data_IF_718806796335
#
_entry.id   IF_718806796335
#
_cell.length_a   1.000
_cell.length_b   1.000
_cell.length_c   1.000
_cell.angle_alpha   90.00
_cell.angle_beta   90.00
_cell.angle_gamma   90.00
#
_symmetry.space_group_name_H-M   'P 1'
#
loop_
_entity.id
_entity.type
_entity.pdbx_description
1 polymer ?
#
# COMPACT_ATOMS: atom_id res chain seq x y z
N UNK A 1 -42.77 -6.16 -22.93
CA UNK A 1 -42.46 -6.27 -22.12
C UNK A 1 -40.74 -6.19 -22.29
N UNK A 2 -39.08 -5.81 -22.17
CA UNK A 2 -38.17 -6.38 -22.40
C UNK A 2 -37.64 -7.49 -21.00
N UNK A 3 -36.82 -7.79 -21.57
CA UNK A 3 -36.03 -9.57 -20.63
C UNK A 3 -35.23 -8.84 -20.11
N UNK A 4 -35.26 -8.70 -18.60
CA UNK A 4 -34.50 -8.24 -17.62
C UNK A 4 -32.58 -8.54 -18.07
N UNK A 5 -32.32 -8.11 -17.60
CA UNK A 5 -30.64 -8.21 -18.24
C UNK A 5 -30.18 -9.27 -17.49
N UNK A 6 -29.62 -10.60 -17.85
CA UNK A 6 -29.20 -11.52 -16.92
C UNK A 6 -27.32 -11.28 -16.33
N UNK A 7 -27.10 -10.23 -16.86
CA UNK A 7 -25.66 -9.69 -16.67
C UNK A 7 -25.62 -8.52 -15.89
N UNK A 8 -27.10 -8.13 -15.77
CA UNK A 8 -27.10 -6.72 -14.61
C UNK A 8 -26.60 -7.13 -13.83
N UNK A 9 -26.01 -6.12 -12.94
CA UNK A 9 -25.79 -6.09 -11.27
C UNK A 9 -27.10 -6.47 -10.44
N UNK A 10 -26.82 -7.81 -9.89
CA UNK A 10 -28.26 -7.82 -8.89
C UNK A 10 -28.09 -7.33 -8.00
N UNK A 11 -29.29 -5.83 -7.70
CA UNK A 11 -29.68 -5.03 -6.53
C UNK A 11 -29.62 -5.55 -6.06
N UNK A 12 -30.30 -6.92 -5.69
CA UNK A 12 -30.91 -7.26 -4.24
C UNK A 12 -29.78 -8.06 -3.40
N UNK A 13 -28.79 -8.96 -4.50
CA UNK A 13 -27.85 -9.31 -4.11
C UNK A 13 -27.12 -8.41 -3.19
N UNK A 14 -26.62 -7.51 -4.40
CA UNK A 14 -26.00 -6.11 -3.09
C UNK A 14 -26.42 -6.11 -1.52
N UNK A 15 -27.33 -5.95 -1.38
CA UNK A 15 -27.98 -5.63 0.12
C UNK A 15 -27.63 -6.96 0.87
N UNK A 16 -28.08 -7.82 0.65
CA UNK A 16 -27.69 -8.94 1.74
C UNK A 16 -26.58 -9.82 1.21
N UNK A 17 -25.36 -9.30 0.48
CA UNK A 17 -23.79 -9.43 1.09
C UNK A 17 -23.32 -8.55 1.51
N UNK A 18 -24.45 -7.20 1.85
CA UNK A 18 -23.21 -6.19 3.13
C UNK A 18 -22.81 -6.90 4.17
N UNK A 19 -23.66 -7.07 4.93
CA UNK A 19 -23.29 -8.46 6.10
C UNK A 19 -22.28 -9.25 5.42
N UNK A 20 -21.82 -10.14 4.58
CA UNK A 20 -21.43 -10.80 4.17
C UNK A 20 -19.37 -10.07 4.31
N UNK A 21 -19.83 -8.87 3.36
CA UNK A 21 -18.35 -8.05 3.54
C UNK A 21 -18.04 -7.21 4.46
N UNK A 22 -19.06 -6.75 5.56
CA UNK A 22 -18.74 -6.57 7.39
C UNK A 22 -18.13 -7.64 7.86
N UNK A 23 -18.23 -8.74 7.49
CA UNK A 23 -17.41 -10.05 8.73
C UNK A 23 -16.33 -10.22 7.93
N UNK A 24 -16.27 -10.56 6.98
CA UNK A 24 -15.45 -11.12 5.99
C UNK A 24 -14.14 -9.67 5.77
N UNK A 25 -14.46 -8.20 5.67
CA UNK A 25 -13.67 -7.23 6.17
C UNK A 25 -13.19 -7.10 6.80
N UNK A 26 -13.89 -7.64 8.23
CA UNK A 26 -13.35 -7.22 10.03
C UNK A 26 -12.33 -8.57 9.95
N UNK A 27 -12.67 -10.02 9.56
CA UNK A 27 -12.42 -11.09 9.43
C UNK A 27 -10.42 -11.05 8.65
N UNK A 28 -10.82 -10.91 7.97
CA UNK A 28 -9.46 -10.53 7.42
C UNK A 28 -8.38 -9.87 7.64
N UNK A 29 -9.21 -8.13 7.92
CA UNK A 29 -8.66 -7.46 8.93
C UNK A 29 -7.58 -8.64 10.21
N UNK A 30 -8.40 -8.28 10.67
CA UNK A 30 -7.96 -9.34 12.36
C UNK A 30 -6.89 -10.35 11.98
N UNK A 31 -7.18 -11.07 10.79
CA UNK A 31 -6.24 -12.07 10.68
C UNK A 31 -4.41 -11.56 10.12
N UNK A 32 -4.50 -10.31 9.20
CA UNK A 32 -3.46 -9.53 8.86
C UNK A 32 -3.04 -9.19 10.28
N UNK A 33 -3.40 -8.62 11.31
CA UNK A 33 -3.17 -7.69 12.25
C UNK A 33 -2.75 -9.08 13.11
N UNK A 34 -3.07 -9.64 13.41
CA UNK A 34 -2.79 -10.62 14.56
C UNK A 34 -1.84 -11.30 14.08
N UNK A 35 -1.80 -12.01 12.85
CA UNK A 35 -0.23 -12.87 12.57
C UNK A 35 1.12 -11.98 11.92
N UNK A 36 0.51 -10.33 11.52
CA UNK A 36 1.66 -9.26 11.51
C UNK A 36 2.28 -9.43 13.09
N UNK A 37 1.49 -9.28 14.31
CA UNK A 37 2.22 -8.80 15.60
C UNK A 37 2.66 -10.27 15.85
N UNK A 38 2.27 -11.02 15.64
CA UNK A 38 2.56 -12.37 16.20
C UNK A 38 3.70 -12.52 15.53
N UNK A 39 4.30 -12.75 14.22
CA UNK A 39 5.34 -13.07 13.62
C UNK A 39 6.23 -11.94 13.51
N UNK A 40 6.13 -10.65 14.17
CA UNK A 40 7.08 -9.56 14.67
C UNK A 40 8.02 -10.13 15.98
N UNK A 41 6.52 -10.78 16.80
CA UNK A 41 7.18 -11.53 18.25
C UNK A 41 8.01 -12.58 18.39
N UNK A 42 7.57 -13.56 17.56
CA UNK A 42 7.52 -14.88 17.75
C UNK A 42 7.76 -15.53 16.33
N UNK A 43 8.97 -16.41 16.24
CA UNK A 43 8.97 -16.97 14.97
C UNK A 43 8.19 -18.29 15.00
N UNK A 44 7.60 -18.62 13.60
CA UNK A 44 6.81 -19.90 13.55
C UNK A 44 7.46 -21.04 14.22
N UNK A 45 6.78 -21.78 15.25
CA UNK A 45 6.88 -23.11 15.68
C UNK A 45 6.67 -24.34 14.93
N UNK A 46 7.81 -24.44 13.70
CA UNK A 46 7.69 -25.84 13.04
C UNK A 46 8.75 -26.65 13.44
N UNK A 47 8.51 -28.10 14.24
CA UNK A 47 9.40 -29.18 14.26
C UNK A 47 10.04 -29.43 13.07
N UNK A 48 10.51 -28.96 11.96
CA UNK A 48 11.32 -29.20 11.12
C UNK A 48 12.96 -29.21 11.62
N UNK A 49 13.66 -30.45 11.06
CA UNK A 49 14.96 -30.40 11.87
C UNK A 49 15.77 -29.40 11.59
N UNK A 50 15.52 -28.24 10.23
CA UNK A 50 16.32 -26.98 10.07
C UNK A 50 15.81 -26.00 10.95
N UNK A 51 15.75 -25.68 12.20
CA UNK A 51 15.65 -24.21 12.81
C UNK A 51 16.20 -23.23 12.33
N UNK A 52 16.83 -23.08 11.53
CA UNK A 52 17.89 -22.08 10.62
C UNK A 52 16.66 -21.24 10.09
N UNK A 53 15.91 -21.63 9.62
CA UNK A 53 14.49 -21.14 8.26
C UNK A 53 13.54 -20.35 8.87
N UNK A 54 13.19 -20.51 10.26
CA UNK A 54 12.10 -19.93 10.70
C UNK A 54 12.24 -19.00 11.37
N UNK A 55 12.06 -17.70 11.29
CA UNK A 55 12.50 -16.17 12.01
C UNK A 55 11.65 -15.68 11.91
N UNK A 56 11.39 -14.69 13.02
CA UNK A 56 10.48 -13.15 12.88
C UNK A 56 10.85 -12.40 11.56
N UNK A 57 9.88 -11.81 11.19
CA UNK A 57 9.72 -10.99 10.23
C UNK A 57 10.99 -9.85 10.35
N UNK A 58 11.43 -9.33 10.96
CA UNK A 58 12.28 -8.71 11.50
C UNK A 58 13.67 -9.67 11.51
N UNK A 59 13.77 -10.77 12.15
CA UNK A 59 15.12 -11.68 12.72
C UNK A 59 15.41 -12.42 10.64
N UNK A 60 14.59 -12.43 9.77
CA UNK A 60 15.00 -13.09 8.33
C UNK A 60 15.94 -11.29 7.53
N UNK A 61 15.11 -10.38 8.06
CA UNK A 61 15.91 -9.30 8.27
C UNK A 61 17.58 -9.17 8.33
N UNK A 62 17.71 -9.28 9.89
CA UNK A 62 19.16 -9.63 10.20
C UNK A 62 19.80 -10.41 9.58
N UNK A 63 19.12 -11.26 9.09
CA UNK A 63 20.14 -12.69 8.51
C UNK A 63 20.10 -12.49 7.49
N UNK A 64 19.31 -11.98 6.60
CA UNK A 64 19.45 -11.93 5.29
C UNK A 64 19.16 -10.35 4.65
N UNK A 65 20.29 -9.86 5.54
CA UNK A 65 20.55 -8.61 5.40
C UNK A 65 21.27 -7.63 3.54
N UNK A 66 19.91 -6.87 3.34
CA UNK A 66 20.10 -6.20 1.40
C UNK A 66 19.89 -5.02 1.72
N UNK A 67 20.69 -4.04 0.77
CA UNK A 67 20.39 -2.69 -0.30
C UNK A 67 19.11 -2.57 0.29
N UNK A 68 17.97 -3.23 0.34
CA UNK A 68 16.40 -3.43 0.71
C UNK A 68 16.25 -3.14 2.31
N UNK A 69 17.09 -3.31 2.98
CA UNK A 69 16.58 -3.96 4.23
C UNK A 69 16.41 -2.65 5.13
N UNK A 70 15.00 -2.26 6.24
CA UNK A 70 15.14 -0.90 6.12
C UNK A 70 15.02 -0.96 7.94
N UNK A 71 15.14 0.18 8.30
CA UNK A 71 14.51 -0.12 9.61
C UNK A 71 13.39 -0.51 10.25
N UNK A 72 13.65 -1.49 11.05
CA UNK A 72 12.69 -1.93 11.91
C UNK A 72 11.73 -1.06 12.42
N UNK A 73 12.12 -0.02 13.16
CA UNK A 73 11.35 1.05 13.92
C UNK A 73 10.59 1.67 12.73
N UNK A 74 11.11 2.24 12.18
CA UNK A 74 10.53 3.16 10.37
C UNK A 74 8.91 1.69 10.09
N UNK A 75 9.22 0.61 9.58
CA UNK A 75 8.46 -0.22 9.30
C UNK A 75 7.37 -0.79 10.64
N UNK A 76 7.63 -0.65 11.71
CA UNK A 76 6.29 -0.58 12.78
C UNK A 76 5.86 0.50 12.91
N UNK A 77 6.24 1.56 13.43
CA UNK A 77 5.79 2.85 13.03
C UNK A 77 4.23 2.62 12.06
N UNK A 78 4.69 2.26 10.79
CA UNK A 78 4.07 2.89 9.45
C UNK A 78 3.07 1.59 9.58
N UNK A 79 3.21 0.64 9.70
CA UNK A 79 1.72 -0.74 10.28
C UNK A 79 1.56 -0.03 11.02
N UNK A 80 1.73 0.32 12.22
CA UNK A 80 0.77 0.84 13.88
C UNK A 80 -0.41 1.72 13.47
N UNK A 81 0.68 2.29 12.47
CA UNK A 81 -0.34 4.00 11.77
C UNK A 81 -1.41 3.54 10.73
N UNK A 82 -0.81 2.11 9.89
CA UNK A 82 -2.07 1.87 8.74
C UNK A 82 -2.71 1.06 9.65
N UNK A 83 -2.47 0.26 10.46
CA UNK A 83 -3.84 -0.63 11.12
C UNK A 83 -4.23 0.40 12.00
N UNK A 84 -4.55 1.64 12.20
CA UNK A 84 -5.23 2.09 13.17
C UNK A 84 -5.96 3.00 12.01
N UNK A 85 -5.15 3.72 10.96
CA UNK A 85 -6.13 3.94 9.69
C UNK A 85 -7.53 3.20 9.08
N UNK A 86 -6.94 1.86 9.37
CA UNK A 86 -7.68 0.66 8.66
C UNK A 86 -8.71 0.77 9.64
N UNK A 87 -8.66 0.73 11.13
CA UNK A 87 -9.79 0.72 11.98
C UNK A 87 -11.07 1.68 12.15
N UNK A 88 -10.62 2.73 11.45
CA UNK A 88 -10.99 3.95 10.81
C UNK A 88 -11.90 3.93 9.72
N UNK A 89 -10.94 3.51 8.57
CA UNK A 89 -11.88 2.55 7.36
C UNK A 89 -13.06 2.09 7.79
N UNK A 90 -12.77 0.82 8.45
CA UNK A 90 -13.59 -0.44 8.90
C UNK A 90 -14.78 0.11 9.25
N UNK A 91 -14.93 1.39 10.33
CA UNK A 91 -15.77 1.96 11.25
C UNK A 91 -16.37 2.83 10.35
N UNK A 92 -16.46 3.32 9.43
CA UNK A 92 -17.46 3.71 7.93
C UNK A 92 -18.14 2.66 7.66
N UNK A 93 -17.57 1.68 7.40
CA UNK A 93 -18.63 0.60 6.72
C UNK A 93 -20.23 0.54 7.46
N UNK A 94 -19.89 0.52 8.66
CA UNK A 94 -21.21 0.81 10.22
C UNK A 94 -21.50 2.13 10.21
N UNK A 95 -20.87 3.17 9.48
CA UNK A 95 -22.00 4.43 9.57
C UNK A 95 -23.27 4.77 9.34
N UNK A 96 -23.91 5.16 10.06
CA UNK A 96 -25.49 5.89 9.28
C UNK A 96 -25.54 6.43 8.22
N UNK A 97 -24.40 7.48 7.51
CA UNK A 97 -24.67 7.49 6.40
C UNK A 97 -24.32 7.29 5.24
N UNK A 98 -25.32 6.55 4.17
CA UNK A 98 -25.13 6.30 3.44
C UNK A 98 -23.64 6.20 2.25
N UNK A 99 -23.60 7.42 1.80
CA UNK A 99 -22.35 8.10 1.22
C UNK A 99 -21.00 7.34 1.84
N UNK A 100 -20.61 7.65 3.09
CA UNK A 100 -19.11 6.53 3.20
C UNK A 100 -19.94 5.08 3.47
N UNK A 101 -21.02 4.83 3.66
CA UNK A 101 -21.01 3.07 3.69
C UNK A 101 -20.73 2.50 2.08
N UNK A 102 -21.03 3.68 0.97
CA UNK A 102 -20.78 2.96 -0.26
C UNK A 102 -19.80 3.48 -1.10
N UNK A 103 -19.05 4.57 -0.22
CA UNK A 103 -17.66 4.74 -0.37
C UNK A 103 -16.67 3.71 -0.18
N UNK A 104 -17.05 3.42 1.26
CA UNK A 104 -16.13 2.09 2.00
C UNK A 104 -16.56 0.65 1.09
N UNK A 105 -17.72 0.08 0.88
CA UNK A 105 -18.27 -0.85 0.09
C UNK A 105 -17.10 -1.17 -1.39
N UNK A 106 -17.24 0.25 -1.98
CA UNK A 106 -16.39 0.09 -3.07
C UNK A 106 -15.34 -0.44 -3.10
N UNK A 107 -14.52 -0.45 -2.11
CA UNK A 107 -12.91 -1.13 -1.99
C UNK A 107 -13.43 -2.27 -1.07
N UNK A 108 -14.32 -2.54 -0.35
CA UNK A 108 -14.35 -3.85 0.27
C UNK A 108 -13.16 -5.19 -0.30
N UNK A 109 -13.87 -5.48 -1.07
CA UNK A 109 -12.92 -6.85 -2.14
C UNK A 109 -11.58 -7.31 -2.50
N UNK A 110 -11.47 -5.47 -2.26
CA UNK A 110 -9.82 -5.29 -2.52
C UNK A 110 -9.14 -5.31 -1.60
N UNK A 111 -9.58 -4.99 -0.53
CA UNK A 111 -9.48 -4.35 1.06
C UNK A 111 -9.06 -6.02 1.92
N UNK A 112 -10.14 -6.95 1.01
CA UNK A 112 -10.50 -8.24 1.89
C UNK A 112 -9.17 -9.34 1.53
N UNK A 113 -8.97 -9.03 -0.30
CA UNK A 113 -8.15 -9.46 -0.76
C UNK A 113 -6.73 -8.94 -0.28
N UNK A 114 -6.59 -7.64 -0.11
CA UNK A 114 -5.18 -7.49 0.52
C UNK A 114 -4.62 -7.71 2.02
N UNK A 115 -5.82 -8.19 2.56
CA UNK A 115 -5.29 -8.62 4.00
C UNK A 115 -5.08 -9.89 3.83
N UNK A 116 -5.43 -10.61 2.90
CA UNK A 116 -5.42 -12.42 2.63
C UNK A 116 -4.06 -12.29 2.10
N UNK A 117 -3.46 -11.97 1.18
CA UNK A 117 -2.60 -11.44 0.76
C UNK A 117 -1.68 -11.21 1.29
N UNK A 118 -1.28 -9.97 2.19
CA UNK A 118 -0.40 -9.86 3.06
C UNK A 118 -0.57 -10.81 4.01
N UNK A 119 -1.60 -11.16 4.78
CA UNK A 119 -1.16 -12.87 5.26
C UNK A 119 -0.51 -13.61 5.28
N UNK A 120 -0.59 -14.12 3.56
CA UNK A 120 0.08 -15.35 2.97
C UNK A 120 1.83 -14.84 3.09
N UNK A 121 1.92 -13.54 2.15
CA UNK A 121 3.22 -13.07 2.24
C UNK A 121 3.55 -12.74 3.55
N UNK A 122 3.32 -12.74 5.06
CA UNK A 122 4.00 -12.68 6.26
C UNK A 122 4.16 -14.00 6.30
N UNK A 123 3.26 -15.03 6.52
CA UNK A 123 3.06 -16.60 6.82
C UNK A 123 4.61 -17.10 5.93
N UNK A 124 4.77 -17.19 4.66
CA UNK A 124 5.58 -17.26 3.73
C UNK A 124 6.94 -17.14 3.92
N UNK A 125 7.45 -15.55 4.02
CA UNK A 125 8.47 -15.11 4.22
C UNK A 125 8.94 -15.10 5.46
N UNK A 126 8.56 -15.42 6.47
CA UNK A 126 8.42 -16.21 8.32
C UNK A 126 9.00 -17.29 8.19
N UNK A 127 8.94 -18.24 6.85
CA UNK A 127 9.32 -19.22 6.76
C UNK A 127 10.74 -19.63 5.71
N UNK A 128 11.09 -18.60 5.12
CA UNK A 128 11.86 -18.87 4.13
C UNK A 128 11.38 -19.21 2.97
N UNK A 129 10.12 -19.13 2.57
CA UNK A 129 9.66 -19.43 0.57
C UNK A 129 9.45 -18.14 0.48
N UNK A 130 10.77 -17.57 0.04
CA UNK A 130 10.99 -16.32 -1.33
C UNK A 130 10.27 -16.23 -2.27
N UNK A 131 10.30 -16.92 -3.24
CA UNK A 131 9.62 -17.13 -4.50
C UNK A 131 8.08 -17.01 -4.30
N UNK A 132 7.66 -17.93 -3.56
CA UNK A 132 6.33 -17.70 -3.67
C UNK A 132 5.73 -16.45 -2.29
N UNK A 133 6.46 -16.13 -1.39
CA UNK A 133 6.33 -14.40 -1.06
C UNK A 133 6.36 -13.48 -1.83
N UNK A 134 6.87 -13.73 -2.95
CA UNK A 134 6.88 -12.72 -3.82
C UNK A 134 6.02 -12.66 -5.03
N UNK A 135 5.62 -13.88 -5.22
CA UNK A 135 4.42 -13.81 -6.03
C UNK A 135 2.97 -13.48 -5.29
N UNK A 136 3.12 -13.45 -3.62
CA UNK A 136 1.66 -12.67 -3.02
C UNK A 136 2.05 -11.38 -3.29
N UNK A 137 3.01 -10.67 -3.55
CA UNK A 137 3.43 -9.39 -3.51
C UNK A 137 2.89 -8.85 -4.39
N UNK A 138 3.63 -9.66 -5.75
CA UNK A 138 3.03 -9.02 -7.07
C UNK A 138 1.81 -9.48 -7.16
N UNK A 139 0.62 -10.49 -6.36
CA UNK A 139 -0.83 -10.24 -6.65
C UNK A 139 -1.20 -9.12 -5.93
N UNK A 140 -1.04 -8.95 -4.95
CA UNK A 140 -1.43 -7.81 -4.02
C UNK A 140 -0.96 -6.27 -4.68
N UNK A 141 0.46 -6.48 -5.29
CA UNK A 141 0.37 -4.98 -6.11
C UNK A 141 -0.51 -4.97 -7.26
N UNK A 142 -1.13 -6.02 -8.06
CA UNK A 142 -2.00 -5.48 -9.40
C UNK A 142 -3.49 -5.08 -8.77
N UNK A 143 -3.68 -6.33 -7.59
CA UNK A 143 -5.04 -6.06 -6.60
C UNK A 143 -5.14 -4.64 -6.47
N UNK A 144 -4.02 -3.89 -5.83
CA UNK A 144 -3.87 -2.45 -5.23
C UNK A 144 -4.07 -1.47 -6.36
N UNK A 145 -3.02 -1.71 -7.87
CA UNK A 145 -3.20 -1.13 -9.01
C UNK A 145 -5.12 -1.42 -9.17
N UNK A 146 -5.12 -2.21 -9.57
CA UNK A 146 -6.29 -2.36 -10.18
C UNK A 146 -7.60 -1.52 -9.25
N UNK A 147 -7.25 -1.32 -7.69
CA UNK A 147 -8.22 -0.96 -6.76
C UNK A 147 -7.64 0.60 -7.64
N UNK A 148 -6.40 1.18 -7.23
CA UNK A 148 -6.47 2.60 -7.56
C UNK A 148 -7.06 3.31 -9.07
N UNK A 149 -6.77 2.67 -10.18
CA UNK A 149 -7.19 3.10 -11.37
C UNK A 149 -8.87 2.97 -11.28
N UNK A 150 -9.30 1.78 -10.82
CA UNK A 150 -11.09 1.50 -10.99
C UNK A 150 -11.49 3.39 -9.74
N UNK A 151 -11.01 3.67 -8.85
CA UNK A 151 -11.51 4.20 -8.03
C UNK A 151 -10.80 5.37 -7.55
N UNK A 152 -10.24 6.45 -8.71
CA UNK A 152 -9.58 7.33 -7.91
C UNK A 152 -9.60 8.81 -7.88
N UNK A 153 -10.86 8.90 -7.53
CA UNK A 153 -11.52 9.87 -6.56
C UNK A 153 -12.34 9.10 -5.98
N UNK A 154 -11.37 8.78 -4.53
CA UNK A 154 -11.92 8.76 -2.91
C UNK A 154 -11.89 9.46 -1.80
N UNK A 155 -12.51 9.99 -0.89
CA UNK A 155 -12.35 10.43 0.29
C UNK A 155 -11.03 9.99 0.68
N UNK A 156 -10.07 11.05 1.18
CA UNK A 156 -8.90 10.71 2.14
C UNK A 156 -9.26 9.56 3.32
N UNK A 157 -10.27 9.37 3.98
CA UNK A 157 -10.52 8.31 5.13
C UNK A 157 -10.23 7.22 4.38
N UNK A 158 -11.06 6.93 3.22
CA UNK A 158 -10.94 5.51 2.22
C UNK A 158 -10.06 5.20 1.85
N UNK A 159 -9.11 6.28 1.03
CA UNK A 159 -8.09 6.18 0.26
C UNK A 159 -6.80 6.23 0.47
N UNK A 160 -6.41 6.40 1.69
CA UNK A 160 -4.96 6.45 2.60
C UNK A 160 -5.09 4.93 3.20
N UNK A 161 -5.96 4.27 4.14
CA UNK A 161 -5.60 3.53 4.37
C UNK A 161 -6.29 2.10 3.67
N UNK A 162 -6.52 1.80 2.45
CA UNK A 162 -7.46 0.86 1.53
C UNK A 162 -6.43 0.82 0.29
N UNK A 163 -6.09 2.12 0.22
CA UNK A 163 -5.37 2.38 -1.48
C UNK A 163 -3.79 2.49 -1.24
N UNK A 164 -3.72 3.92 -0.81
CA UNK A 164 -2.45 4.33 -1.17
C UNK A 164 -0.87 3.93 0.16
N UNK A 165 -1.53 4.05 1.27
CA UNK A 165 -0.37 3.19 2.08
C UNK A 165 0.03 1.45 1.63
N UNK A 166 -1.65 1.18 1.39
CA UNK A 166 -1.18 -0.65 1.42
C UNK A 166 -0.62 -1.15 0.02
N UNK A 167 -0.45 0.08 -0.87
CA UNK A 167 -0.07 0.06 -2.32
C UNK A 167 1.54 0.85 -2.34
N UNK A 168 1.79 1.58 -1.37
CA UNK A 168 3.65 1.74 -1.48
C UNK A 168 4.21 0.51 -0.28
N UNK A 169 3.26 0.03 0.75
CA UNK A 169 4.08 -0.86 1.20
C UNK A 169 4.22 -2.18 0.55
N UNK A 170 3.57 -2.54 -0.25
CA UNK A 170 3.54 -3.69 -1.65
C UNK A 170 4.38 -3.59 -2.33
N UNK A 171 4.48 -2.47 -2.67
CA UNK A 171 5.77 -2.00 -3.95
C UNK A 171 7.38 -1.81 -3.08
N UNK A 172 7.29 -1.65 -1.38
CA UNK A 172 8.81 -1.50 -1.02
C UNK A 172 8.50 -3.09 -0.54
N UNK A 173 7.92 -3.70 -0.03
CA UNK A 173 8.72 -5.19 0.03
C UNK A 173 8.67 -6.06 -1.26
N UNK A 174 8.29 -5.48 -2.48
CA UNK A 174 8.50 -6.10 -3.78
C UNK A 174 10.42 -6.20 -3.72
N UNK A 175 10.77 -5.10 -3.82
CA UNK A 175 12.17 -5.12 -3.77
C UNK A 175 12.96 -5.47 -2.30
N UNK A 176 12.23 -5.81 -0.92
CA UNK A 176 12.95 -6.15 -0.23
C UNK A 176 13.20 -7.66 -0.19
N UNK A 177 11.91 -7.99 -0.84
CA UNK A 177 12.05 -9.41 -0.30
C UNK A 177 12.57 -9.76 -2.01
N UNK A 178 12.55 -9.28 -2.95
CA UNK A 178 12.98 -9.48 -3.95
C UNK A 178 14.19 -9.67 -4.30
N UNK A 179 14.78 -8.74 -3.23
CA UNK A 179 16.85 -8.86 -3.39
C UNK A 179 16.84 -9.72 -2.28
N UNK A 180 16.34 -10.31 -0.95
CA UNK A 180 16.35 -11.85 -0.46
C UNK A 180 16.39 -13.04 -1.44
N UNK A 181 15.16 -13.04 -1.91
CA UNK A 181 14.81 -14.25 -2.91
C UNK A 181 16.36 -14.21 -3.66
N UNK A 182 17.08 -13.74 -4.86
CA UNK A 182 18.28 -13.53 -5.20
C UNK A 182 19.49 -13.75 -4.39
N UNK A 183 19.28 -13.40 -3.38
CA UNK A 183 20.75 -13.73 -2.20
C UNK A 183 21.69 -13.08 -2.82
N UNK A 184 21.15 -11.97 -2.76
CA UNK A 184 21.89 -10.72 -3.62
C UNK A 184 23.42 -9.96 -3.04
N UNK A 185 24.22 -11.10 -3.29
CA UNK A 185 25.72 -10.99 -2.46
C UNK A 185 26.67 -10.38 -3.40
N UNK A 186 27.55 -9.41 -3.50
CA UNK A 186 28.30 -8.99 -4.41
C UNK A 186 28.48 -7.51 -5.46
N UNK A 187 29.41 -7.32 -6.14
CA UNK A 187 29.23 -6.06 -6.77
C UNK A 187 28.06 -5.71 -7.82
N UNK A 188 27.63 -7.01 -8.63
CA UNK A 188 26.42 -6.79 -9.53
C UNK A 188 25.43 -6.53 -8.75
N UNK A 189 24.98 -7.06 -7.81
CA UNK A 189 23.31 -6.93 -6.77
C UNK A 189 23.79 -5.45 -6.39
N UNK A 190 24.89 -4.68 -5.53
CA UNK A 190 25.43 -3.56 -5.27
C UNK A 190 24.96 -2.63 -6.32
N UNK A 191 25.42 -2.86 -7.53
CA UNK A 191 24.85 -2.06 -8.81
C UNK A 191 23.66 -1.79 -9.18
N UNK A 192 22.80 -3.21 -9.21
CA UNK A 192 21.75 -3.31 -9.82
C UNK A 192 20.72 -2.66 -8.06
N UNK A 193 21.06 -2.83 -7.07
CA UNK A 193 20.03 -2.49 -6.48
C UNK A 193 20.39 -0.51 -5.88
N UNK A 194 21.39 -0.56 -6.81
CA UNK A 194 21.79 1.04 -6.52
C UNK A 194 20.96 1.78 -7.76
N UNK A 195 20.40 1.34 -8.66
CA UNK A 195 19.46 1.53 -10.27
C UNK A 195 18.10 1.36 -9.43
N UNK A 196 17.85 0.20 -8.82
CA UNK A 196 16.60 -0.14 -8.63
C UNK A 196 15.78 0.40 -7.66
N UNK A 197 16.80 1.10 -6.54
CA UNK A 197 15.88 2.24 -5.22
C UNK A 197 15.59 3.85 -6.30
N UNK A 198 16.01 3.93 -7.00
CA UNK A 198 15.47 5.43 -8.31
C UNK A 198 13.65 4.65 -8.77
N UNK A 199 13.88 3.66 -8.66
CA UNK A 199 12.05 3.11 -9.00
C UNK A 199 11.02 3.78 -7.95
N UNK A 200 11.05 3.85 -6.80
CA UNK A 200 10.59 4.62 -5.62
C UNK A 200 10.51 5.93 -6.06
N UNK A 201 11.38 6.90 -6.43
CA UNK A 201 11.18 8.15 -7.04
C UNK A 201 10.49 8.31 -8.29
N UNK A 202 10.55 6.96 -9.44
CA UNK A 202 9.54 7.18 -10.53
C UNK A 202 8.32 6.60 -10.11
N UNK A 203 7.74 6.14 -8.79
CA UNK A 203 6.68 5.17 -8.94
C UNK A 203 5.89 6.52 -7.79
N UNK A 204 6.48 7.15 -7.11
CA UNK A 204 6.08 7.87 -6.14
C UNK A 204 5.81 9.41 -7.20
N UNK A 205 6.78 9.95 -7.79
CA UNK A 205 6.65 10.81 -9.00
C UNK A 205 5.54 10.29 -9.81
N UNK A 206 5.12 9.41 -10.16
CA UNK A 206 3.76 9.33 -11.05
C UNK A 206 2.62 9.97 -10.17
N UNK A 207 2.83 8.87 -9.32
CA UNK A 207 1.20 9.26 -8.22
C UNK A 207 1.20 11.02 -7.85
N UNK A 208 1.90 11.42 -7.41
CA UNK A 208 2.66 12.69 -7.13
C UNK A 208 1.89 14.03 -8.15
N UNK A 209 2.72 13.49 -9.09
CA UNK A 209 3.05 14.72 -10.45
C UNK A 209 1.50 14.33 -11.44
N UNK A 210 1.33 13.34 -11.74
CA UNK A 210 0.48 12.96 -12.75
C UNK A 210 -1.25 12.62 -12.39
N UNK A 211 -1.27 12.43 -10.97
CA UNK A 211 -2.71 12.02 -10.18
C UNK A 211 -2.61 12.76 -9.43
N UNK A 212 -1.54 13.37 -8.69
CA UNK A 212 -1.94 14.71 -7.98
C UNK A 212 -2.59 13.73 -6.07
N UNK A 213 -1.96 12.27 -6.20
CA UNK A 213 -1.88 11.55 -5.24
C UNK A 213 -0.77 12.06 -4.03
N UNK A 214 -0.62 13.27 -3.18
CA UNK A 214 0.08 13.32 -1.83
C UNK A 214 0.38 12.57 -1.02
N UNK A 215 -0.69 11.36 -0.74
CA UNK A 215 -0.68 10.10 -0.04
C UNK A 215 0.33 9.39 0.14
N UNK A 216 0.00 8.77 -1.81
CA UNK A 216 1.26 7.70 -1.95
C UNK A 216 2.78 8.04 -2.19
N UNK A 217 3.08 9.60 -2.31
CA UNK A 217 4.44 10.47 -1.48
C UNK A 217 4.62 9.97 -0.78
N UNK A 218 3.78 10.88 0.48
CA UNK A 218 4.02 10.93 2.01
C UNK A 218 4.56 9.88 2.24
N UNK A 219 3.39 8.49 1.89
CA UNK A 219 4.08 7.05 2.38
C UNK A 219 5.37 6.94 1.63
N UNK A 220 4.95 6.85 0.49
CA UNK A 220 6.95 6.55 0.16
C UNK A 220 8.03 7.50 0.61
N UNK A 221 7.84 8.84 0.98
CA UNK A 221 8.56 9.11 1.87
C UNK A 221 9.46 8.74 3.25
N UNK A 222 7.97 8.27 3.55
CA UNK A 222 8.05 7.49 4.66
C UNK A 222 8.99 6.48 4.82
N UNK A 223 9.01 5.51 4.02
CA UNK A 223 9.11 4.00 4.13
C UNK A 223 11.11 4.67 3.41
N UNK A 224 11.35 5.63 2.77
CA UNK A 224 12.52 5.88 2.14
C UNK A 224 12.97 6.53 3.23
N UNK A 225 12.20 7.08 4.46
CA UNK A 225 13.34 7.49 5.68
C UNK A 225 13.54 6.09 6.16
N UNK A 226 12.86 5.31 6.48
CA UNK A 226 13.17 4.03 6.70
C UNK A 226 14.47 3.04 6.86
N UNK A 227 14.35 2.99 5.00
CA UNK A 227 15.08 2.91 4.40
C UNK A 227 16.40 3.39 4.46
N UNK A 228 16.62 4.67 4.39
CA UNK A 228 17.88 5.42 4.95
C UNK A 228 18.34 5.19 6.04
N UNK A 229 17.46 5.42 7.25
CA UNK A 229 18.17 4.93 8.23
C UNK A 229 18.84 3.44 8.65
N UNK A 230 17.97 2.80 8.11
CA UNK A 230 18.61 1.03 8.27
C UNK A 230 19.59 0.94 7.45
N UNK A 231 19.89 2.00 6.52
CA UNK A 231 21.23 1.67 5.39
C UNK A 231 22.31 2.87 5.70
N UNK A 232 22.00 3.71 6.93
CA UNK A 232 22.75 4.20 7.56
C UNK A 232 23.82 4.01 8.76
N UNK A 233 22.96 2.73 9.07
CA UNK A 233 23.48 2.59 10.44
C UNK A 233 24.39 1.10 10.03
N UNK A 234 24.17 0.89 9.24
CA UNK A 234 25.09 -0.90 8.76
C UNK A 234 25.86 -0.10 7.56
N UNK A 235 26.20 0.71 6.79
CA UNK A 235 26.96 1.16 5.88
C UNK A 235 27.35 0.08 5.13
N UNK A 236 26.33 -1.52 5.25
CA UNK A 236 27.17 -2.57 4.08
C UNK A 236 26.84 -1.76 2.71
N UNK A 237 26.09 -1.40 2.09
CA UNK A 237 25.89 -0.92 0.95
C UNK A 237 26.22 0.88 0.79
N UNK A 238 27.08 1.30 0.37
CA UNK A 238 28.05 2.28 0.87
C UNK A 238 27.26 4.22 0.00
N UNK A 239 26.28 3.90 -1.12
CA UNK A 239 25.47 4.50 -1.56
C UNK A 239 23.84 4.75 -1.13
N UNK A 240 23.44 3.90 -1.05
CA UNK A 240 22.12 3.33 -0.72
C UNK A 240 21.70 4.28 0.61
N UNK A 241 22.11 4.76 1.23
CA UNK A 241 21.20 5.65 2.66
C UNK A 241 21.15 6.94 1.92
N UNK A 242 22.32 7.47 0.72
CA UNK A 242 22.39 8.62 -0.05
C UNK A 242 21.03 8.98 -0.70
N UNK A 243 20.44 7.79 -1.27
CA UNK A 243 19.87 7.71 -2.56
C UNK A 243 18.21 7.55 -1.83
N UNK A 244 17.87 7.02 -0.41
CA UNK A 244 17.12 6.64 0.18
C UNK A 244 16.58 8.23 0.92
N UNK A 245 17.67 8.74 1.38
CA UNK A 245 17.49 10.03 1.77
C UNK A 245 17.27 11.12 0.84
N UNK A 246 17.91 10.83 -0.55
CA UNK A 246 17.55 11.78 -1.72
C UNK A 246 16.21 11.66 -2.17
N UNK A 247 15.70 10.72 -2.13
CA UNK A 247 14.52 10.00 -2.74
C UNK A 247 13.25 10.59 -1.78
N UNK A 248 14.07 10.09 -0.13
CA UNK A 248 12.57 11.25 0.62
C UNK A 248 12.39 11.95 0.76
N UNK A 249 13.65 13.06 0.16
CA UNK A 249 13.43 14.69 0.24
C UNK A 249 12.86 14.94 -0.59
N UNK A 250 12.88 14.69 -2.18
CA UNK A 250 12.63 15.29 -3.28
C UNK A 250 10.42 14.78 -3.61
N UNK A 251 10.36 13.35 -2.68
CA UNK A 251 9.10 12.95 -2.78
C UNK A 251 8.36 13.76 -1.71
N UNK A 252 8.64 14.11 -0.97
CA UNK A 252 8.67 14.68 0.43
C UNK A 252 8.00 16.36 0.32
N UNK A 253 9.04 16.88 -0.77
CA UNK A 253 8.55 17.81 -0.99
C UNK A 253 7.63 18.34 -2.08
N UNK A 254 7.75 17.55 -3.14
CA UNK A 254 6.58 16.83 -4.29
C UNK A 254 5.19 16.93 -3.40
N UNK A 255 5.36 16.13 -2.20
CA UNK A 255 4.00 15.80 -2.14
C UNK A 255 3.46 16.86 -1.30
N UNK A 256 4.30 17.89 -0.52
CA UNK A 256 3.77 19.22 0.37
C UNK A 256 3.37 20.21 -0.42
N UNK A 257 3.85 20.46 -1.75
CA UNK A 257 3.87 20.91 -3.39
C UNK A 257 2.40 20.62 -3.55
N UNK A 258 1.95 19.63 -3.83
CA UNK A 258 0.99 18.79 -4.31
C UNK A 258 -0.17 19.15 -2.95
N UNK A 259 -0.22 18.81 -1.77
CA UNK A 259 -0.96 19.21 -1.04
C UNK A 259 -1.75 20.16 -0.86
N UNK A 260 -0.49 21.56 -1.22
CA UNK A 260 -1.03 22.86 -1.25
C UNK A 260 -2.11 23.52 -2.55
N UNK A 261 -3.38 23.47 -2.33
CA UNK A 261 -4.38 24.16 -3.48
C UNK A 261 -3.25 24.49 -4.28
N UNK A 262 -3.40 24.66 -5.52
CA UNK A 262 -3.06 25.65 -6.95
C UNK A 262 -1.75 25.39 -7.37
N UNK A 263 -0.96 25.12 -6.77
CA UNK A 263 0.29 24.15 -7.52
C UNK A 263 0.68 23.00 -8.47
N UNK A 264 -0.67 22.01 -8.28
CA UNK A 264 -0.74 20.95 -9.35
C UNK A 264 -2.09 20.52 -9.31
N UNK A 265 -3.33 21.80 -8.84
CA UNK A 265 -4.38 21.55 -9.25
C UNK A 265 -4.95 21.90 -10.46
N UNK A 266 -4.85 20.86 -11.52
CA UNK A 266 -5.29 20.77 -12.56
C UNK A 266 -7.13 20.66 -12.61
N UNK A 267 -7.32 20.11 -11.81
CA UNK A 267 -9.37 20.23 -11.21
C UNK A 267 -9.63 20.84 -11.54
N UNK A 268 -9.19 22.34 -10.45
CA UNK A 268 -10.07 23.85 -10.68
C UNK A 268 -10.15 24.24 -11.38
N UNK A 269 -9.19 23.74 -12.78
CA UNK A 269 -9.42 24.51 -13.57
C UNK A 269 -10.05 23.99 -14.63
N UNK A 270 -10.91 22.87 -14.74
CA UNK A 270 -11.44 21.78 -15.65
C UNK A 270 -12.85 21.91 -14.89
N UNK A 271 -13.09 21.81 -13.60
CA UNK A 271 -14.51 21.80 -12.80
C UNK A 271 -14.95 23.63 -13.18
N UNK A 272 -14.02 24.49 -13.09
CA UNK A 272 -14.63 25.96 -13.23
C UNK A 272 -14.77 26.16 -14.70
N UNK A 273 -14.41 25.20 -15.12
CA UNK A 273 -14.44 25.25 -16.66
C UNK A 273 -15.94 24.62 -17.24
N UNK A 274 -16.36 23.76 -16.63
CA UNK A 274 -17.43 22.62 -16.55
C UNK A 274 -18.86 23.26 -15.78
N UNK A 275 -18.56 24.18 -14.66
CA UNK A 275 -19.44 24.46 -14.63
C UNK A 275 -20.22 26.12 -14.76
N UNK A 276 -19.02 27.08 -15.91
CA UNK A 276 -19.28 27.43 -16.64
C UNK A 276 -20.23 27.35 -17.82
N UNK A 277 -20.65 25.99 -18.52
CA UNK A 277 -20.85 26.10 -19.16
C UNK A 277 -22.35 24.74 -18.48
N UNK A 278 -22.66 25.08 -17.52
CA UNK A 278 -24.21 25.10 -16.19
C UNK A 278 -24.77 25.84 -15.92
N UNK A 279 -24.15 27.35 -16.23
CA UNK A 279 -25.03 28.66 -16.08
C UNK A 279 -26.16 28.53 -16.87
N UNK A 280 -27.67 28.41 -15.67
CA UNK A 280 -28.78 28.53 -16.16
C UNK A 280 -28.61 30.12 -17.21
N UNK A 281 -28.83 29.74 -18.60
CA UNK A 281 -29.48 30.91 -19.15
C UNK A 281 -30.94 31.24 -18.71
N UNK A 282 -30.52 32.47 -17.45
CA UNK A 282 -31.87 33.71 -17.44
C UNK A 282 -32.14 34.35 -18.57
N UNK A 283 -33.57 33.03 -19.01
CA UNK A 283 -34.37 33.97 -19.78
C UNK A 283 -34.56 35.54 -19.65
N UNK A 284 -34.16 36.14 -20.25
CA UNK A 284 -34.71 37.36 -20.41
C UNK A 284 -36.10 37.66 -20.35
N UNK A 285 -37.15 37.99 -19.51
CA UNK A 285 -38.57 38.01 -19.57
C UNK A 285 -39.17 39.65 -19.49
#
# INVERSE_FOLDING_TARGET
MPWPNPFGRDREGTRRNIAGYKVATILSFLLNLVFTVMYTLHAPTNGHKHRHWNHTIFGLRDHDYTAFSPSYVFITIYWITLFILQIGYIWHLFSSNIEHVRCAAAVGSHFILFNLLQFAWVHLWTRSHWWISELMLIANWVNLMALYFRHTTMPAFVHLPAVAMPLTWVEFALFWNGAVMVHCEGLACRILANVGIWNFLVFAGIFVVIFNDYHVGFSTAFLMAGLGVGQFFTKAFALQWIFAFTIMAVVFLASLAAAVPGVFSRRDRSDAAADRERAPLLDDA
#
